data_IF_172228778116
#
_entry.id   IF_172228778116
#
_cell.length_a   1.000
_cell.length_b   1.000
_cell.length_c   1.000
_cell.angle_alpha   90.00
_cell.angle_beta   90.00
_cell.angle_gamma   90.00
#
_symmetry.space_group_name_H-M   'P 1'
#
loop_
_entity.id
_entity.type
_entity.pdbx_description
1 polymer ?
#
# COMPACT_ATOMS: atom_id res chain seq x y z
N UNK A 1 -21.99 -11.39 -10.90
CA UNK A 1 -21.10 -11.17 -10.46
C UNK A 1 -20.24 -12.89 -10.65
N UNK A 2 -20.71 -13.78 -10.94
CA UNK A 2 -20.56 -15.05 -11.44
C UNK A 2 -19.53 -15.51 -12.49
N UNK A 3 -20.08 -15.10 -13.63
CA UNK A 3 -19.13 -15.42 -14.97
C UNK A 3 -17.97 -14.50 -15.50
N UNK A 4 -17.71 -13.87 -14.35
CA UNK A 4 -16.00 -12.87 -14.58
C UNK A 4 -15.27 -13.78 -13.66
N UNK A 5 -15.52 -14.21 -12.31
CA UNK A 5 -15.32 -15.37 -11.63
C UNK A 5 -14.71 -16.53 -12.00
N UNK A 6 -15.66 -17.15 -13.03
CA UNK A 6 -15.95 -18.24 -13.74
C UNK A 6 -14.34 -18.37 -14.84
N UNK A 7 -14.64 -17.10 -15.36
CA UNK A 7 -13.40 -17.17 -16.75
C UNK A 7 -12.05 -16.62 -16.63
N UNK A 8 -11.84 -15.65 -15.25
CA UNK A 8 -10.49 -15.26 -15.32
C UNK A 8 -10.26 -15.47 -13.50
N UNK A 9 -10.87 -16.59 -12.82
CA UNK A 9 -10.70 -16.93 -11.12
C UNK A 9 -10.59 -15.76 -10.66
N UNK A 10 -11.07 -16.25 -8.95
CA UNK A 10 -11.25 -15.54 -7.76
C UNK A 10 -10.04 -14.87 -7.91
N UNK A 11 -10.36 -13.08 -7.39
CA UNK A 11 -9.23 -12.01 -7.36
C UNK A 11 -8.84 -12.34 -5.67
N UNK A 12 -9.13 -13.68 -5.78
CA UNK A 12 -8.15 -14.08 -4.04
C UNK A 12 -6.54 -15.18 -4.10
N UNK A 13 -5.45 -14.53 -3.49
CA UNK A 13 -4.33 -15.03 -4.30
C UNK A 13 -3.80 -14.89 -5.49
N UNK A 14 -3.71 -13.90 -5.55
CA UNK A 14 -3.13 -12.79 -6.75
C UNK A 14 -1.85 -12.62 -6.40
N UNK A 15 -0.65 -12.91 -7.53
CA UNK A 15 0.77 -12.65 -7.14
C UNK A 15 0.96 -11.28 -7.33
N UNK A 16 1.87 -11.38 -6.30
CA UNK A 16 2.18 -9.65 -6.05
C UNK A 16 2.55 -8.97 -6.95
N UNK A 17 3.31 -9.56 -8.13
CA UNK A 17 3.73 -9.05 -8.76
C UNK A 17 2.92 -8.97 -9.97
N UNK A 18 1.57 -9.33 -9.68
CA UNK A 18 0.88 -9.00 -10.79
C UNK A 18 -0.55 -7.85 -10.35
N UNK A 19 -0.58 -7.90 -8.70
CA UNK A 19 -1.06 -6.88 -7.91
C UNK A 19 -0.48 -5.44 -8.31
N UNK A 20 1.08 -5.60 -8.28
CA UNK A 20 1.85 -4.51 -8.46
C UNK A 20 1.62 -3.48 -10.28
N UNK A 21 1.76 -4.63 -11.23
CA UNK A 21 1.69 -4.60 -12.80
C UNK A 21 0.37 -3.89 -12.89
N UNK A 22 -0.94 -4.40 -12.54
CA UNK A 22 -1.91 -4.45 -12.53
C UNK A 22 -2.46 -2.61 -12.11
N UNK A 23 -1.90 -2.37 -10.87
CA UNK A 23 -2.07 -1.40 -10.65
C UNK A 23 -1.16 -0.48 -11.18
N UNK A 24 0.31 -0.36 -11.63
CA UNK A 24 1.05 0.84 -12.78
C UNK A 24 0.33 0.72 -14.17
N UNK A 25 -0.41 -0.33 -14.52
CA UNK A 25 -0.98 -0.34 -15.75
C UNK A 25 -2.74 0.37 -15.33
N UNK A 26 -3.30 -0.01 -14.78
CA UNK A 26 -4.39 0.62 -14.92
C UNK A 26 -3.79 2.50 -14.57
N UNK A 27 -2.62 2.76 -13.63
CA UNK A 27 -2.28 4.13 -13.42
C UNK A 27 -1.87 4.38 -14.46
N UNK A 28 -1.09 4.16 -15.40
CA UNK A 28 -0.51 4.61 -16.75
C UNK A 28 -1.55 5.04 -17.77
N UNK A 29 -2.57 3.91 -17.37
CA UNK A 29 -3.75 4.13 -18.96
C UNK A 29 -4.44 5.78 -18.53
N UNK A 30 -4.62 5.70 -17.56
CA UNK A 30 -5.42 6.75 -16.72
C UNK A 30 -4.58 8.35 -16.90
N UNK A 31 -3.11 8.41 -17.48
CA UNK A 31 -2.54 9.21 -16.81
C UNK A 31 -1.26 9.25 -17.99
N UNK A 32 -1.80 10.27 -19.02
CA UNK A 32 -0.45 11.24 -19.06
C UNK A 32 0.05 12.85 -18.79
N UNK A 33 -0.98 12.86 -17.98
CA UNK A 33 -0.95 13.58 -17.01
C UNK A 33 -0.07 13.98 -15.37
N UNK A 34 -0.38 12.95 -14.71
CA UNK A 34 -0.57 12.43 -13.52
C UNK A 34 1.54 12.26 -13.70
N UNK A 35 1.94 11.65 -14.22
CA UNK A 35 3.50 11.32 -14.56
C UNK A 35 4.19 12.27 -13.12
N UNK A 36 3.59 13.32 -12.95
CA UNK A 36 4.49 14.08 -11.70
C UNK A 36 4.52 13.77 -10.13
N UNK A 37 3.55 12.63 -10.18
CA UNK A 37 3.08 12.14 -8.99
C UNK A 37 3.85 10.30 -9.17
N UNK A 38 4.63 10.14 -10.07
CA UNK A 38 4.85 8.82 -10.17
C UNK A 38 6.37 8.93 -9.87
N UNK A 39 7.09 7.90 -8.64
CA UNK A 39 8.49 7.68 -8.86
C UNK A 39 8.68 6.56 -9.45
N UNK A 40 9.19 6.26 -10.59
CA UNK A 40 9.91 4.88 -11.15
C UNK A 40 10.26 3.93 -9.25
N UNK A 41 9.53 2.83 -9.50
CA UNK A 41 9.64 1.42 -8.62
C UNK A 41 10.96 1.60 -7.97
N UNK A 42 12.09 1.02 -9.25
CA UNK A 42 13.42 0.74 -9.20
C UNK A 42 13.78 1.91 -8.59
N UNK A 43 13.63 2.97 -8.63
CA UNK A 43 14.13 4.18 -7.83
C UNK A 43 13.41 4.32 -6.40
N UNK A 44 12.42 4.21 -5.77
CA UNK A 44 11.91 3.80 -4.89
C UNK A 44 12.63 2.99 -4.47
N UNK A 45 12.40 1.62 -4.27
CA UNK A 45 13.33 0.62 -3.61
C UNK A 45 14.71 0.89 -3.83
N UNK A 46 15.48 1.42 -4.44
CA UNK A 46 17.02 1.65 -4.22
C UNK A 46 16.53 2.92 -3.14
N UNK A 47 15.79 3.44 -2.63
CA UNK A 47 16.09 4.97 -2.35
C UNK A 47 15.69 4.01 -0.48
N UNK A 48 14.65 2.78 -0.63
CA UNK A 48 14.23 2.07 0.43
C UNK A 48 15.68 1.78 0.85
N UNK A 49 16.12 0.77 0.20
CA UNK A 49 18.07 0.08 0.47
C UNK A 49 18.76 0.88 0.63
N UNK A 50 19.28 2.26 0.22
CA UNK A 50 20.05 3.19 0.52
C UNK A 50 19.63 3.88 2.08
N UNK A 51 18.33 3.99 2.68
CA UNK A 51 17.82 3.70 3.80
C UNK A 51 18.13 2.68 5.05
N UNK A 52 18.59 1.65 4.70
CA UNK A 52 18.58 0.34 5.46
C UNK A 52 17.36 0.21 5.52
N UNK A 53 16.29 0.57 5.09
CA UNK A 53 14.62 0.36 5.57
C UNK A 53 14.25 -1.55 5.36
N UNK A 54 14.90 -2.06 4.28
CA UNK A 54 14.55 -3.24 4.15
C UNK A 54 15.44 -4.60 4.83
N UNK A 55 16.47 -3.81 5.59
CA UNK A 55 17.39 -4.75 6.61
C UNK A 55 16.37 -5.58 7.31
N UNK A 56 16.98 -6.97 7.39
CA UNK A 56 16.58 -7.23 8.80
C UNK A 56 17.05 -7.22 10.07
N UNK A 57 17.52 -6.03 10.21
CA UNK A 57 18.31 -5.33 11.49
C UNK A 57 17.85 -4.16 11.36
N UNK A 58 17.33 -3.81 10.74
CA UNK A 58 15.98 -2.43 11.23
C UNK A 58 14.87 -2.48 12.30
N UNK A 59 15.11 -1.70 13.55
CA UNK A 59 13.98 -2.04 14.30
C UNK A 59 12.96 -1.05 13.89
N UNK A 60 11.92 -1.27 13.22
CA UNK A 60 10.07 -0.32 13.16
C UNK A 60 10.03 0.28 14.60
N UNK A 61 9.79 -0.27 15.83
CA UNK A 61 9.38 -0.28 16.44
C UNK A 61 9.60 0.60 17.32
N UNK A 62 8.33 2.36 17.26
CA UNK A 62 8.65 3.15 17.76
C UNK A 62 9.11 4.48 17.29
N UNK A 63 9.16 3.85 15.86
CA UNK A 63 9.86 4.75 14.49
C UNK A 63 7.86 5.17 13.90
N UNK A 64 8.78 6.29 13.01
CA UNK A 64 7.41 7.25 12.41
C UNK A 64 8.60 7.14 11.11
N UNK A 65 7.81 6.62 10.12
CA UNK A 65 8.28 6.89 9.20
C UNK A 65 7.23 7.83 7.78
N UNK A 66 7.69 9.06 7.32
CA UNK A 66 7.18 10.21 6.78
C UNK A 66 7.30 10.17 5.25
N UNK A 67 6.35 10.39 4.03
CA UNK A 67 6.44 10.80 3.11
C UNK A 67 5.87 12.07 2.98
N UNK A 68 6.60 12.90 2.05
CA UNK A 68 5.85 14.72 2.39
C UNK A 68 5.14 14.64 1.12
N UNK A 69 5.15 13.93 0.16
CA UNK A 69 5.00 14.06 -0.96
C UNK A 69 4.51 12.87 -1.76
N UNK A 70 3.54 11.68 -1.18
CA UNK A 70 3.74 10.63 -1.91
C UNK A 70 3.11 10.26 -2.71
N UNK A 71 2.16 11.41 -3.46
CA UNK A 71 1.42 10.51 -5.07
C UNK A 71 0.62 9.56 -4.46
N UNK A 72 0.64 8.57 -5.15
CA UNK A 72 -0.12 7.50 -5.16
C UNK A 72 0.47 6.24 -4.33
N UNK A 73 1.29 6.88 -3.53
CA UNK A 73 1.66 6.27 -1.95
C UNK A 73 2.51 5.30 -2.03
N UNK A 74 3.60 5.34 -3.11
CA UNK A 74 4.62 4.55 -3.89
C UNK A 74 5.52 3.90 -3.07
N UNK A 75 6.10 4.89 -2.04
CA UNK A 75 6.84 4.93 -1.26
C UNK A 75 6.58 4.08 0.62
N UNK A 76 5.19 4.08 0.75
CA UNK A 76 4.83 3.79 2.10
C UNK A 76 4.33 2.04 1.46
N UNK A 77 3.84 2.00 0.08
CA UNK A 77 3.54 0.80 -0.31
C UNK A 77 4.57 -0.35 -0.53
N UNK A 78 5.70 0.21 -0.93
CA UNK A 78 7.21 -0.50 -1.26
C UNK A 78 7.94 -0.79 0.00
N UNK A 79 7.81 -0.09 0.61
CA UNK A 79 8.27 -0.64 2.46
C UNK A 79 7.41 -1.70 3.14
N UNK A 80 5.68 -1.44 2.61
CA UNK A 80 5.17 -3.25 3.19
C UNK A 80 5.97 -3.81 2.52
N UNK A 81 5.81 -3.57 0.67
CA UNK A 81 6.11 -4.62 -0.12
C UNK A 81 7.90 -5.53 0.02
N UNK A 82 8.37 -4.49 0.94
CA UNK A 82 9.91 -5.48 0.71
C UNK A 82 10.18 -5.98 2.31
N UNK A 83 9.28 -5.33 3.16
CA UNK A 83 9.32 -5.85 4.71
C UNK A 83 8.11 -6.85 4.97
N UNK A 84 7.82 -8.05 4.53
CA UNK A 84 6.68 -9.28 5.32
C UNK A 84 5.96 -8.91 6.93
N UNK A 85 7.53 -8.50 7.61
CA UNK A 85 7.67 -8.33 9.11
C UNK A 85 6.45 -7.47 9.34
N UNK A 86 6.71 -6.56 8.51
CA UNK A 86 5.89 -4.94 8.62
C UNK A 86 4.37 -5.48 8.06
N UNK A 87 4.12 -6.07 6.79
CA UNK A 87 2.85 -6.37 6.35
C UNK A 87 2.06 -7.01 7.45
N UNK A 88 2.79 -8.02 8.35
CA UNK A 88 2.31 -8.99 9.17
C UNK A 88 1.96 -8.15 10.59
N UNK A 89 2.27 -7.23 10.62
CA UNK A 89 1.81 -6.16 11.49
C UNK A 89 0.08 -5.67 11.50
N UNK A 90 -0.36 -5.82 10.15
CA UNK A 90 -1.74 -5.33 9.83
C UNK A 90 -2.46 -6.31 10.23
N UNK A 91 -1.65 -7.81 10.73
CA UNK A 91 -3.30 -8.91 11.20
C UNK A 91 -3.11 -9.06 12.22
N UNK A 92 -5.26 -8.38 12.44
CA UNK A 92 -5.61 -8.66 13.53
C UNK A 92 -5.27 -9.85 15.01
N UNK A 93 -4.97 -9.01 15.78
CA UNK A 93 -4.91 -10.05 17.31
C UNK A 93 -6.08 -10.85 17.35
N UNK A 94 -6.23 -11.50 18.28
CA UNK A 94 -7.15 -12.17 18.79
C UNK A 94 -8.70 -11.53 19.07
N UNK A 95 -8.60 -10.61 19.27
CA UNK A 95 -9.54 -9.54 19.96
C UNK A 95 -9.53 -8.89 18.89
N UNK A 96 -9.75 -8.67 17.57
CA UNK A 96 -9.53 -8.12 16.68
C UNK A 96 -9.28 -6.66 16.46
N UNK A 97 -7.85 -6.63 17.12
CA UNK A 97 -7.64 -4.98 17.19
C UNK A 97 -6.50 -5.08 16.59
N UNK A 98 -5.76 -4.01 15.84
CA UNK A 98 -4.56 -3.69 15.27
C UNK A 98 -3.61 -2.71 15.39
N UNK A 99 -2.39 -3.16 16.75
CA UNK A 99 -1.57 -2.33 17.32
C UNK A 99 -0.38 -2.39 15.94
N UNK A 100 -0.20 -1.57 15.59
CA UNK A 100 0.46 -0.75 14.65
C UNK A 100 2.44 -0.29 15.82
N UNK A 101 3.52 -0.98 15.90
CA UNK A 101 4.03 -0.72 16.58
C UNK A 101 5.55 0.43 16.19
N UNK A 102 4.81 0.62 14.83
CA UNK A 102 5.42 1.54 13.53
C UNK A 102 4.07 2.71 13.14
N UNK A 103 4.71 3.99 13.06
CA UNK A 103 3.64 4.78 12.02
C UNK A 103 4.13 4.68 10.66
N UNK A 104 3.30 4.85 9.80
CA UNK A 104 3.51 5.19 8.10
C UNK A 104 2.58 6.22 7.95
N UNK A 105 3.39 7.37 7.39
CA UNK A 105 2.21 8.78 7.18
C UNK A 105 2.69 9.07 5.93
N UNK A 106 1.69 9.16 4.72
CA UNK A 106 1.70 9.90 3.50
C UNK A 106 1.56 11.11 3.32
N UNK A 107 1.82 11.99 3.36
CA UNK A 107 1.25 13.34 3.01
C UNK A 107 0.69 13.86 1.33
N UNK A 108 -0.29 14.92 0.47
CA UNK A 108 0.27 15.44 -0.43
C UNK A 108 -0.35 16.39 -0.47
N UNK A 109 -0.58 17.45 -1.34
CA UNK A 109 -1.33 18.52 -1.35
C UNK A 109 -2.80 18.10 -1.38
N UNK A 110 -3.91 18.33 -0.55
CA UNK A 110 -5.07 17.64 -0.87
C UNK A 110 -6.01 19.17 -1.56
N UNK A 111 -5.98 20.52 -2.28
CA UNK A 111 -6.82 21.46 -2.32
C UNK A 111 -7.20 21.41 -3.39
N UNK A 112 -7.01 20.82 -4.45
CA UNK A 112 -7.48 20.45 -5.89
C UNK A 112 -8.08 19.04 -5.89
N UNK A 113 -9.21 19.17 -7.38
CA UNK A 113 -9.87 17.84 -7.13
C UNK A 113 -8.64 17.12 -7.92
N UNK A 114 -7.82 17.41 -8.51
CA UNK A 114 -6.40 15.82 -8.86
C UNK A 114 -6.05 15.58 -7.51
N UNK A 115 -5.55 16.36 -6.67
CA UNK A 115 -4.58 16.19 -5.39
C UNK A 115 -5.71 15.66 -4.65
N UNK A 116 -7.26 15.36 -4.82
CA UNK A 116 -7.86 14.84 -3.88
C UNK A 116 -7.70 13.28 -4.35
N UNK A 117 -7.87 13.42 -5.60
CA UNK A 117 -8.20 11.80 -6.23
C UNK A 117 -6.80 11.31 -5.95
N UNK A 118 -5.55 11.86 -6.14
CA UNK A 118 -4.21 11.23 -5.64
C UNK A 118 -4.08 10.68 -4.65
N UNK A 119 -4.86 11.72 -3.51
CA UNK A 119 -4.96 10.55 -2.33
C UNK A 119 -5.72 9.49 -1.80
N UNK A 120 -6.79 9.29 -2.44
CA UNK A 120 -7.90 8.47 -3.25
C UNK A 120 -6.90 7.05 -3.55
N UNK A 121 -5.98 7.54 -4.50
CA UNK A 121 -5.38 6.58 -5.39
C UNK A 121 -4.13 5.70 -4.25
N UNK A 122 -3.63 7.07 -3.45
CA UNK A 122 -2.91 6.33 -2.44
C UNK A 122 -3.38 5.33 -1.61
N UNK A 123 -4.58 5.51 -1.15
CA UNK A 123 -5.11 5.17 0.15
C UNK A 123 -6.14 3.41 -0.78
N UNK A 124 -6.07 3.66 -1.83
CA UNK A 124 -6.37 2.40 -2.48
C UNK A 124 -5.63 1.07 -2.57
N UNK A 125 -4.20 2.28 -3.36
CA UNK A 125 -3.00 1.43 -3.48
C UNK A 125 -2.93 0.61 -1.94
N UNK A 126 -2.47 0.93 -0.77
CA UNK A 126 -2.64 0.24 0.54
C UNK A 126 -3.26 -0.68 0.51
N UNK A 127 -4.71 -0.70 0.22
CA UNK A 127 -5.76 -1.40 0.68
C UNK A 127 -5.69 -2.52 -0.40
N UNK A 128 -5.22 -2.01 -1.59
CA UNK A 128 -5.20 -3.61 -2.40
C UNK A 128 -3.79 -4.69 -1.74
N UNK A 129 -2.74 -4.03 -1.19
CA UNK A 129 -1.89 -4.71 -0.60
C UNK A 129 -1.77 -4.91 0.47
N UNK A 130 -2.87 -4.83 1.54
CA UNK A 130 -3.58 -5.50 2.77
C UNK A 130 -5.08 -6.41 2.27
N UNK A 131 -5.01 -6.52 0.85
CA UNK A 131 -6.59 -6.88 0.35
C UNK A 131 -7.00 -8.50 1.27
N UNK A 132 -5.66 -9.14 1.15
CA UNK A 132 -5.62 -10.83 1.51
C UNK A 132 -5.93 -11.07 3.28
N UNK A 133 -5.13 -10.11 3.64
CA UNK A 133 -5.65 -9.84 5.48
C UNK A 133 -6.58 -9.32 5.44
N UNK A 134 -7.50 -8.04 5.17
CA UNK A 134 -9.09 -7.89 5.08
C UNK A 134 -9.73 -8.76 4.71
N UNK A 135 -9.50 -9.63 4.06
CA UNK A 135 -10.54 -10.51 3.60
C UNK A 135 -10.40 -11.73 4.41
N UNK A 136 -9.45 -12.10 5.03
CA UNK A 136 -9.11 -13.30 6.62
C UNK A 136 -9.88 -12.59 7.52
N UNK A 137 -9.73 -11.47 7.50
CA UNK A 137 -10.66 -11.08 8.96
C UNK A 137 -11.96 -9.94 8.66
N UNK A 138 -12.56 -10.46 8.24
CA UNK A 138 -13.60 -9.11 7.72
C UNK A 138 -14.56 -8.60 8.38
N UNK A 139 -14.50 -9.14 10.51
CA UNK A 139 -14.75 -8.89 11.13
C UNK A 139 -14.15 -7.12 11.63
N UNK A 140 -12.88 -7.15 11.42
CA UNK A 140 -11.63 -6.11 11.80
C UNK A 140 -11.86 -4.96 10.84
N UNK A 141 -12.99 -5.19 9.73
CA UNK A 141 -12.95 -3.89 8.86
C UNK A 141 -13.01 -2.56 9.28
N UNK A 142 -13.72 -2.49 10.51
CA UNK A 142 -13.76 -1.04 11.13
C UNK A 142 -12.69 -0.55 11.85
N UNK A 143 -11.85 -1.87 12.08
CA UNK A 143 -10.73 -1.27 12.99
C UNK A 143 -9.72 -0.94 11.81
N UNK A 144 -8.87 -1.32 10.51
CA UNK A 144 -8.49 -0.98 9.63
C UNK A 144 -8.91 0.09 8.63
N UNK A 145 -10.16 0.81 9.29
CA UNK A 145 -10.84 2.33 8.75
C UNK A 145 -10.08 3.17 9.94
N UNK A 146 -9.55 2.90 11.01
CA UNK A 146 -8.94 3.90 12.16
C UNK A 146 -7.48 4.12 12.41
N UNK A 147 -6.79 2.47 11.04
CA UNK A 147 -5.06 3.18 11.29
C UNK A 147 -4.80 3.98 10.06
#
# INVERSE_FOLDING_TARGET
>A
MNKYSEEFGSLTKINKEFKTKLYESFLKQEVEALGQYFTPRKVIQSVIRMAGLDEPSFQYTGKRIADPFCGVGGFIVEILNMNEKLRACYTPSSNGEIDLPFVLNGFDKGFERDDERTIILAKSNMLIYLAEILFSYPQSASKFANI
#
